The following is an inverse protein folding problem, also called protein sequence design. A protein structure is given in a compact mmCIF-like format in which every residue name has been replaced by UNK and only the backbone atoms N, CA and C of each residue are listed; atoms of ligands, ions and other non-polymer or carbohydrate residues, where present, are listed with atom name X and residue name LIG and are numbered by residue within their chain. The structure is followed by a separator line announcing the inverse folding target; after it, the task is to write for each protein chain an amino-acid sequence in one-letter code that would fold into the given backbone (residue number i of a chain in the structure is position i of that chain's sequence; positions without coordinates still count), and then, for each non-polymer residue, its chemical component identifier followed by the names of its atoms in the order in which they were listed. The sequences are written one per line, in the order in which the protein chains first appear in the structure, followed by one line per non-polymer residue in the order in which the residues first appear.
data_IF_993447950897
#
_entry.id   IF_993447950897
#
_cell.length_a   1.000
_cell.length_b   1.000
_cell.length_c   1.000
_cell.angle_alpha   90.00
_cell.angle_beta   90.00
_cell.angle_gamma   90.00
#
_symmetry.space_group_name_H-M   'P 1'
#
loop_
_entity.id
_entity.type
_entity.pdbx_description
1 polymer ?
#
# COMPACT_ATOMS: atom_id res chain seq x y z
N UNK A 1 4.94 -15.79 -12.72
CA UNK A 1 5.05 -14.91 -10.77
C UNK A 1 5.66 -13.26 -11.18
N UNK A 2 4.08 -12.72 -10.73
CA UNK A 2 4.12 -11.51 -10.68
C UNK A 2 5.51 -10.64 -10.14
N UNK A 3 5.73 -9.63 -10.65
CA UNK A 3 7.40 -9.27 -10.82
C UNK A 3 7.32 -7.96 -9.46
N UNK A 4 8.12 -7.99 -8.64
CA UNK A 4 8.11 -7.26 -7.53
C UNK A 4 8.60 -5.92 -8.02
N UNK A 5 7.86 -4.96 -7.66
CA UNK A 5 8.80 -3.51 -7.95
C UNK A 5 9.12 -3.11 -6.49
N UNK A 6 10.27 -2.40 -5.87
CA UNK A 6 10.40 -1.82 -5.45
C UNK A 6 10.26 0.15 -5.17
N UNK A 7 9.49 0.56 -4.76
CA UNK A 7 9.61 1.86 -4.16
C UNK A 7 9.74 2.36 -2.89
N UNK A 8 10.29 4.07 -3.38
CA UNK A 8 10.67 4.28 -2.09
C UNK A 8 9.62 5.76 -1.67
N UNK A 9 9.35 5.69 -0.41
CA UNK A 9 8.51 6.64 0.40
C UNK A 9 9.24 7.24 1.27
N UNK A 10 8.68 8.51 0.94
CA UNK A 10 9.48 9.64 2.33
C UNK A 10 8.06 9.75 3.04
N UNK A 11 8.35 9.64 4.68
CA UNK A 11 7.50 9.52 5.75
C UNK A 11 8.11 10.60 6.64
N UNK A 12 7.66 10.98 7.31
CA UNK A 12 7.98 11.91 8.75
C UNK A 12 8.35 10.71 9.88
N UNK A 13 9.18 11.19 11.14
CA UNK A 13 9.32 10.12 12.18
C UNK A 13 7.97 9.58 12.45
N UNK A 14 6.58 10.45 12.90
CA UNK A 14 5.61 10.06 13.66
C UNK A 14 4.75 8.94 12.16
N UNK A 15 4.85 9.25 11.25
CA UNK A 15 4.64 8.60 10.12
C UNK A 15 5.34 6.98 9.98
N UNK A 16 6.91 6.86 10.52
CA UNK A 16 7.36 5.94 10.64
C UNK A 16 7.33 5.00 11.61
N UNK A 17 7.16 5.70 12.48
CA UNK A 17 6.95 5.15 14.25
C UNK A 17 5.18 4.34 14.24
N UNK A 18 4.50 4.78 13.48
CA UNK A 18 3.15 4.26 13.29
C UNK A 18 3.47 3.36 12.38
N UNK A 19 4.09 3.36 11.35
CA UNK A 19 4.00 1.93 10.06
C UNK A 19 4.92 0.86 10.66
N UNK A 20 6.03 1.57 11.49
CA UNK A 20 6.62 -0.20 12.33
C UNK A 20 5.54 -0.52 13.77
N UNK A 21 5.16 0.15 14.16
CA UNK A 21 3.82 -0.55 15.06
C UNK A 21 3.04 -1.17 14.82
N UNK A 22 2.41 -0.71 13.62
CA UNK A 22 1.05 -1.43 12.89
C UNK A 22 2.12 -2.91 12.65
N UNK A 23 2.99 -2.83 11.52
CA UNK A 23 3.66 -3.83 11.23
C UNK A 23 3.67 -5.13 12.14
N UNK A 24 4.18 -4.36 13.16
CA UNK A 24 4.37 -5.56 14.44
C UNK A 24 3.15 -6.07 15.07
N UNK A 25 2.07 -5.15 14.80
CA UNK A 25 1.13 -5.99 15.41
C UNK A 25 -0.11 -6.57 14.99
N UNK A 26 0.37 -6.39 13.52
CA UNK A 26 -0.12 -7.37 12.68
C UNK A 26 0.38 -8.80 12.09
N UNK A 27 2.15 -8.56 12.72
CA UNK A 27 2.65 -9.83 12.41
C UNK A 27 3.27 -9.64 10.70
N UNK A 28 3.30 -8.93 10.09
CA UNK A 28 3.87 -8.43 9.32
C UNK A 28 4.24 -7.34 8.73
N UNK A 29 5.38 -7.49 7.52
CA UNK A 29 6.79 -6.69 6.90
C UNK A 29 5.90 -5.53 6.77
N UNK A 30 6.98 -3.95 7.05
CA UNK A 30 6.20 -2.81 6.52
C UNK A 30 5.94 -2.64 4.93
N UNK A 31 6.51 -2.96 4.28
CA UNK A 31 5.88 -3.39 2.83
C UNK A 31 4.66 -3.78 2.84
N UNK A 32 4.19 -5.19 3.52
CA UNK A 32 2.94 -5.42 3.52
C UNK A 32 1.95 -4.22 4.01
N UNK A 33 2.16 -3.98 5.22
CA UNK A 33 1.54 -3.10 5.80
C UNK A 33 1.36 -2.02 4.77
N UNK A 34 2.15 -1.30 4.46
CA UNK A 34 1.99 0.17 3.62
C UNK A 34 1.24 -0.46 2.10
N UNK A 35 1.49 -1.25 1.29
CA UNK A 35 0.63 -2.18 0.29
C UNK A 35 -0.74 -1.82 0.63
N UNK A 36 -1.03 -2.70 1.96
CA UNK A 36 -2.54 -2.64 2.09
C UNK A 36 -3.19 -1.21 2.56
N UNK A 37 -2.69 -0.67 3.02
CA UNK A 37 -3.21 1.48 3.01
C UNK A 37 -3.35 1.66 1.79
N UNK A 38 -1.95 1.49 0.85
CA UNK A 38 -1.86 1.96 -0.07
C UNK A 38 -3.20 1.26 -1.03
N UNK A 39 -3.88 -0.08 -0.97
CA UNK A 39 -4.53 -0.56 -1.89
C UNK A 39 -6.17 -0.02 -1.09
N UNK A 40 -6.42 -0.33 0.16
CA UNK A 40 -7.50 0.50 0.34
C UNK A 40 -7.88 2.23 0.63
N UNK A 41 -6.66 2.35 0.48
CA UNK A 41 -7.23 4.19 -0.08
C UNK A 41 -7.37 4.30 -1.49
N UNK A 42 -6.88 3.22 -2.27
CA UNK A 42 -7.40 3.25 -4.07
C UNK A 42 -8.18 2.89 -4.15
N UNK A 43 -9.19 1.39 -3.33
CA UNK A 43 -10.62 1.57 -3.30
C UNK A 43 -11.22 3.01 -2.93
N UNK A 44 -10.72 3.70 -1.69
CA UNK A 44 -11.70 4.54 -1.46
C UNK A 44 -12.33 5.89 -2.57
N UNK A 45 -10.71 5.70 -3.31
CA UNK A 45 -10.70 6.90 -4.79
C UNK A 45 -11.05 6.05 -5.63
N UNK A 46 -12.07 4.65 -6.11
CA UNK A 46 -12.56 4.31 -6.77
C UNK A 46 -11.37 4.22 -8.52
N UNK A 47 -10.27 4.03 -8.01
CA UNK A 47 -9.27 3.85 -9.08
C UNK A 47 -8.92 2.53 -9.00
N UNK A 48 -9.21 1.82 -8.21
CA UNK A 48 -8.84 0.67 -8.67
C UNK A 48 -10.10 0.03 -9.80
N UNK A 49 -11.27 0.86 -9.95
CA UNK A 49 -12.70 0.50 -10.73
C UNK A 49 -12.37 1.47 -12.41
N UNK A 50 -11.62 2.40 -11.79
CA UNK A 50 -11.40 3.35 -13.11
C UNK A 50 -10.34 2.56 -13.74
N UNK A 51 -9.49 1.84 -13.02
CA UNK A 51 -7.83 0.95 -14.42
C UNK A 51 -8.64 -0.13 -14.42
N UNK A 52 -9.28 -0.76 -13.97
CA UNK A 52 -9.96 -2.05 -14.60
C UNK A 52 -11.02 -1.90 -15.82
N UNK A 53 -11.54 -0.80 -15.83
CA UNK A 53 -12.32 -0.57 -16.62
C UNK A 53 -11.26 -0.04 -18.21
N UNK A 54 -10.08 0.81 -18.07
CA UNK A 54 -9.46 0.91 -18.88
C UNK A 54 -8.43 -0.01 -19.40
N UNK A 55 -8.29 -1.66 -19.13
CA UNK A 55 -7.73 -2.21 -19.41
C UNK A 55 -8.94 -3.62 -20.13
N UNK A 56 -10.24 -3.51 -20.34
CA UNK A 56 -11.42 -4.25 -20.99
C UNK A 56 -11.67 -3.29 -22.75
N UNK A 57 -11.27 -2.54 -22.38
CA UNK A 57 -10.51 -1.61 -24.07
C UNK A 57 -9.44 -1.74 -24.68
#
# INVERSE_FOLDING_TARGET
MTRKRVVKVVLSREQKEILSELARRLGVSESETLRMALMDYAKELSLIEEKMRRHRF
#
